data_IF_039710116052
#
_entry.id   IF_039710116052
#
_cell.length_a   1.000
_cell.length_b   1.000
_cell.length_c   1.000
_cell.angle_alpha   90.00
_cell.angle_beta   90.00
_cell.angle_gamma   90.00
#
_symmetry.space_group_name_H-M   'P 1'
#
loop_
_entity.id
_entity.type
_entity.pdbx_description
1 polymer ?
#
# COMPACT_ATOMS: atom_id res chain seq x y z
N UNK A 1 41.16 52.84 40.12
CA UNK A 1 40.41 51.46 40.62
C UNK A 1 39.83 51.14 39.13
N UNK A 2 40.16 50.53 38.17
CA UNK A 2 41.51 49.00 38.08
C UNK A 2 40.90 48.31 38.77
N UNK A 3 40.45 46.84 38.22
CA UNK A 3 40.26 45.49 38.58
C UNK A 3 38.84 44.98 38.10
N UNK A 4 38.59 44.55 36.94
CA UNK A 4 38.49 43.40 36.59
C UNK A 4 38.19 42.84 35.66
N UNK A 5 38.98 43.21 34.38
CA UNK A 5 38.28 42.85 32.71
C UNK A 5 39.72 41.68 32.54
N UNK A 6 39.56 40.11 33.02
CA UNK A 6 40.97 40.08 32.32
C UNK A 6 40.38 38.41 32.20
N UNK A 7 40.03 37.84 31.47
CA UNK A 7 39.77 35.92 31.20
C UNK A 7 39.49 36.07 29.48
N UNK A 8 39.96 36.72 28.64
CA UNK A 8 40.13 36.55 27.28
C UNK A 8 41.74 36.70 26.59
N UNK A 9 42.20 36.06 26.05
CA UNK A 9 43.78 36.01 25.28
C UNK A 9 44.13 34.73 26.83
N UNK A 10 44.18 33.62 26.74
CA UNK A 10 45.96 33.00 26.35
C UNK A 10 45.16 30.97 26.10
N UNK A 11 45.26 30.57 24.59
CA UNK A 11 45.12 29.80 23.88
C UNK A 11 45.37 29.71 22.15
N UNK A 12 46.26 30.44 21.84
CA UNK A 12 46.55 30.59 20.42
C UNK A 12 48.09 30.22 20.33
N UNK A 13 48.14 29.42 19.36
CA UNK A 13 49.60 28.94 18.71
C UNK A 13 50.33 27.56 19.30
N UNK A 14 50.40 26.94 19.27
CA UNK A 14 51.99 26.01 18.06
C UNK A 14 50.87 24.93 17.21
N UNK A 15 51.21 25.58 15.71
CA UNK A 15 52.42 25.92 14.84
C UNK A 15 51.88 24.32 14.15
N UNK A 16 51.73 24.39 12.76
CA UNK A 16 52.35 24.11 11.32
C UNK A 16 52.58 22.79 11.32
N UNK A 17 51.83 22.47 10.01
CA UNK A 17 51.95 21.41 8.86
C UNK A 17 52.87 20.95 8.56
N UNK A 18 53.71 20.10 7.91
CA UNK A 18 53.45 19.89 6.04
C UNK A 18 53.16 18.68 5.78
N UNK A 19 52.52 18.28 4.81
CA UNK A 19 52.33 17.41 3.66
C UNK A 19 53.57 17.12 2.92
N UNK A 20 53.16 15.31 2.63
CA UNK A 20 54.10 14.44 1.89
C UNK A 20 52.38 14.03 1.10
N UNK A 21 52.55 13.91 -0.55
CA UNK A 21 52.24 13.02 -1.34
C UNK A 21 52.99 12.08 -2.04
N UNK A 22 52.59 10.67 -2.13
CA UNK A 22 52.54 9.67 -2.44
C UNK A 22 51.60 9.00 -3.38
N UNK A 23 51.85 9.33 -4.85
CA UNK A 23 51.02 7.93 -5.50
C UNK A 23 51.89 6.87 -6.21
N UNK A 24 51.56 5.94 -5.97
CA UNK A 24 52.24 4.83 -7.38
C UNK A 24 50.92 3.73 -7.13
N UNK A 25 51.14 3.34 -8.60
CA UNK A 25 50.12 2.38 -9.70
C UNK A 25 50.59 0.76 -9.60
N UNK A 26 50.34 0.68 -10.36
CA UNK A 26 50.27 -1.34 -10.58
C UNK A 26 49.85 -2.49 -9.49
N UNK A 27 49.51 -3.50 -9.85
CA UNK A 27 49.50 -4.42 -11.08
C UNK A 27 48.24 -5.66 -10.92
N UNK A 28 47.90 -5.74 -11.98
CA UNK A 28 47.18 -7.08 -12.62
C UNK A 28 47.56 -8.53 -12.12
N UNK A 29 46.73 -9.42 -11.74
CA UNK A 29 47.01 -10.62 -11.60
C UNK A 29 45.97 -11.46 -11.62
N UNK A 30 45.46 -11.88 -13.31
CA UNK A 30 44.71 -12.99 -13.22
C UNK A 30 44.99 -14.24 -12.39
N UNK A 31 43.89 -14.94 -12.12
CA UNK A 31 43.73 -16.04 -11.14
C UNK A 31 42.37 -16.41 -10.98
N UNK A 32 42.07 -17.42 -11.93
CA UNK A 32 40.15 -17.93 -11.78
C UNK A 32 40.82 -19.39 -11.51
N UNK A 33 41.24 -20.16 -10.56
CA UNK A 33 41.08 -21.69 -10.23
C UNK A 33 39.49 -21.95 -10.21
N UNK A 34 39.49 -23.17 -11.13
CA UNK A 34 37.94 -24.11 -11.18
C UNK A 34 38.62 -24.92 -9.79
N UNK A 35 37.45 -25.13 -9.14
CA UNK A 35 37.66 -26.18 -8.22
C UNK A 35 36.38 -27.38 -8.33
N UNK A 36 36.95 -28.21 -8.80
CA UNK A 36 35.91 -29.37 -8.87
C UNK A 36 35.82 -29.97 -7.78
N UNK A 37 34.59 -29.58 -6.97
CA UNK A 37 34.43 -30.11 -5.20
C UNK A 37 33.10 -31.10 -6.02
N UNK A 38 33.34 -32.51 -6.11
CA UNK A 38 32.35 -34.05 -6.04
C UNK A 38 31.87 -33.74 -4.85
N UNK A 39 30.46 -33.52 -4.44
CA UNK A 39 29.93 -33.85 -3.00
C UNK A 39 28.81 -34.36 -3.35
N UNK A 40 29.10 -36.19 -3.27
CA UNK A 40 27.96 -36.77 -2.87
C UNK A 40 27.49 -36.41 -1.79
N UNK A 41 25.67 -36.11 -2.47
CA UNK A 41 24.66 -36.04 -1.55
C UNK A 41 24.11 -37.27 -1.21
N UNK A 42 24.48 -37.78 0.17
CA UNK A 42 23.45 -39.01 0.93
C UNK A 42 21.94 -38.61 1.25
N UNK A 43 21.17 -38.84 0.56
CA UNK A 43 19.65 -38.01 1.24
C UNK A 43 19.11 -38.33 2.11
N UNK A 44 18.65 -37.88 3.71
CA UNK A 44 18.22 -38.48 4.48
C UNK A 44 16.70 -38.99 4.47
N UNK A 45 16.24 -40.29 4.89
CA UNK A 45 14.89 -40.85 4.70
C UNK A 45 14.37 -40.61 5.70
N UNK A 46 13.73 -39.01 5.96
CA UNK A 46 12.64 -38.24 6.77
C UNK A 46 11.87 -37.78 6.28
N UNK A 47 11.30 -38.29 5.30
CA UNK A 47 10.22 -37.84 4.72
C UNK A 47 8.67 -38.50 4.47
N UNK A 48 8.86 -39.44 5.22
CA UNK A 48 7.68 -40.21 5.04
C UNK A 48 6.42 -40.16 6.13
N UNK A 49 6.69 -39.70 7.58
CA UNK A 49 5.79 -39.01 8.40
C UNK A 49 4.82 -38.10 7.76
N UNK A 50 5.03 -37.44 6.70
CA UNK A 50 4.69 -35.62 6.51
C UNK A 50 3.66 -35.63 5.95
N UNK A 51 4.35 -37.00 5.00
CA UNK A 51 3.19 -37.45 3.45
C UNK A 51 1.82 -37.76 3.99
N UNK A 52 2.12 -38.58 5.02
CA UNK A 52 1.01 -39.65 5.64
C UNK A 52 -0.15 -39.03 6.42
N UNK A 53 0.35 -37.71 6.99
CA UNK A 53 -0.51 -36.56 7.67
C UNK A 53 -1.49 -35.80 7.01
N UNK A 54 -0.68 -35.30 5.59
CA UNK A 54 -1.15 -34.46 4.30
C UNK A 54 -2.33 -35.46 4.23
N UNK A 55 -2.21 -36.37 3.82
CA UNK A 55 -3.01 -37.69 2.92
C UNK A 55 -4.27 -37.54 3.81
N UNK A 56 -4.16 -37.72 5.24
CA UNK A 56 -4.91 -38.06 6.33
C UNK A 56 -6.11 -36.63 6.64
N UNK A 57 -5.16 -35.69 5.89
CA UNK A 57 -5.59 -33.86 6.07
C UNK A 57 -7.39 -34.04 5.13
N UNK A 58 -6.35 -34.36 4.07
CA UNK A 58 -6.59 -34.05 2.87
C UNK A 58 -8.27 -34.74 2.64
N UNK A 59 -8.01 -36.06 3.33
CA UNK A 59 -9.79 -37.20 3.54
C UNK A 59 -10.40 -36.70 4.38
N UNK A 60 -10.24 -35.83 5.55
CA UNK A 60 -10.88 -35.38 6.66
C UNK A 60 -11.83 -34.24 5.88
N UNK A 61 -10.90 -33.09 5.33
CA UNK A 61 -11.18 -32.17 4.26
C UNK A 61 -12.94 -32.44 3.43
N UNK A 62 -12.09 -33.84 2.85
CA UNK A 62 -12.67 -34.04 1.59
C UNK A 62 -14.35 -34.80 2.35
N UNK A 63 -14.25 -35.55 3.34
CA UNK A 63 -15.80 -35.76 4.25
C UNK A 63 -16.12 -34.52 4.78
N UNK A 64 -16.04 -34.02 5.59
CA UNK A 64 -16.35 -32.64 5.98
C UNK A 64 -17.08 -31.89 4.83
N UNK A 65 -15.93 -31.66 3.65
CA UNK A 65 -17.22 -30.99 2.42
C UNK A 65 -17.97 -31.65 2.14
N UNK A 66 -18.05 -33.58 2.32
CA UNK A 66 -19.30 -34.13 1.51
C UNK A 66 -20.24 -33.76 2.47
N UNK A 67 -20.11 -33.32 3.94
CA UNK A 67 -21.46 -33.82 4.79
C UNK A 67 -22.02 -32.38 4.67
N UNK A 68 -21.22 -31.30 4.60
CA UNK A 68 -21.63 -30.60 4.29
C UNK A 68 -22.63 -29.64 3.00
N UNK A 69 -22.50 -30.22 2.79
CA UNK A 69 -23.53 -30.34 1.36
C UNK A 69 -24.56 -31.42 1.55
N UNK A 70 -24.84 -32.22 2.20
CA UNK A 70 -25.62 -33.17 2.30
C UNK A 70 -27.22 -33.04 3.29
N UNK A 71 -27.24 -31.71 3.41
CA UNK A 71 -28.19 -31.35 4.28
C UNK A 71 -28.51 -29.61 4.26
N UNK A 72 -29.42 -29.22 3.13
CA UNK A 72 -29.77 -28.22 2.64
C UNK A 72 -31.57 -29.01 2.24
N UNK A 73 -32.40 -29.30 2.91
CA UNK A 73 -33.60 -29.80 2.99
C UNK A 73 -33.82 -28.51 1.78
N UNK A 74 -34.26 -28.43 0.82
CA UNK A 74 -35.21 -27.96 -0.34
C UNK A 74 -36.00 -28.45 -0.66
N UNK A 75 -37.02 -27.24 -1.13
CA UNK A 75 -38.34 -27.50 -1.71
C UNK A 75 -38.48 -27.17 -3.49
N UNK A 76 -37.93 -25.61 -4.07
CA UNK A 76 -37.57 -25.77 -5.11
C UNK A 76 -36.11 -25.52 -5.66
N UNK A 77 -35.91 -25.43 -6.83
CA UNK A 77 -34.48 -25.46 -7.20
C UNK A 77 -34.01 -24.26 -6.65
N UNK A 78 -34.66 -22.81 -6.67
CA UNK A 78 -34.13 -21.56 -5.95
C UNK A 78 -33.49 -21.51 -4.62
N UNK A 79 -33.71 -22.49 -3.66
CA UNK A 79 -33.48 -23.11 -2.41
C UNK A 79 -31.65 -23.28 -2.69
N UNK A 80 -31.27 -24.00 -3.43
CA UNK A 80 -30.02 -24.84 -4.15
C UNK A 80 -29.31 -23.58 -4.76
N UNK A 81 -29.26 -21.91 -4.71
CA UNK A 81 -28.63 -21.54 -5.74
C UNK A 81 -27.59 -20.89 -5.10
N UNK A 82 -26.69 -21.08 -3.82
CA UNK A 82 -25.97 -20.99 -2.86
C UNK A 82 -24.88 -22.33 -3.46
N UNK A 83 -25.24 -23.22 -4.10
CA UNK A 83 -24.58 -24.17 -4.34
C UNK A 83 -23.30 -24.32 -5.44
N UNK A 84 -22.36 -24.20 -5.74
CA UNK A 84 -21.45 -24.13 -6.75
C UNK A 84 -21.38 -25.53 -7.21
N UNK A 85 -22.04 -25.49 -8.83
CA UNK A 85 -21.60 -26.81 -9.36
C UNK A 85 -20.60 -26.63 -10.17
N UNK A 86 -19.69 -27.71 -10.09
CA UNK A 86 -18.62 -28.06 -10.87
C UNK A 86 -18.94 -28.58 -12.67
N UNK A 87 -18.32 -27.37 -13.19
CA UNK A 87 -18.63 -27.58 -14.82
C UNK A 87 -17.63 -28.56 -15.48
N UNK A 88 -17.92 -29.99 -14.70
CA UNK A 88 -17.57 -31.18 -15.28
C UNK A 88 -18.22 -31.49 -16.61
N UNK A 89 -19.57 -31.42 -17.23
CA UNK A 89 -20.54 -32.00 -18.47
C UNK A 89 -21.23 -30.87 -18.55
N UNK A 90 -20.61 -29.98 -18.63
CA UNK A 90 -21.74 -29.12 -19.52
C UNK A 90 -22.83 -28.28 -17.92
N UNK A 91 -23.38 -27.37 -18.64
CA UNK A 91 -24.23 -26.22 -17.46
C UNK A 91 -24.74 -27.08 -16.57
N UNK A 92 -24.52 -27.60 -15.81
CA UNK A 92 -24.46 -28.03 -14.62
C UNK A 92 -25.62 -27.36 -13.44
N UNK A 93 -26.67 -27.16 -13.47
CA UNK A 93 -27.11 -26.21 -12.04
C UNK A 93 -27.75 -27.05 -10.96
N UNK A 94 -27.55 -26.16 -9.96
CA UNK A 94 -27.97 -26.46 -8.70
C UNK A 94 -29.36 -26.41 -8.92
N UNK A 95 -29.85 -27.97 -8.39
CA UNK A 95 -31.45 -27.98 -8.63
C UNK A 95 -31.90 -28.81 -7.33
N UNK A 96 -33.23 -28.82 -7.07
CA UNK A 96 -33.49 -29.64 -5.49
C UNK A 96 -34.65 -31.18 -6.28
N UNK A 97 -33.77 -31.89 -5.80
CA UNK A 97 -34.26 -33.62 -6.45
C UNK A 97 -34.33 -34.01 -4.82
N UNK A 98 -35.97 -34.53 -4.36
CA UNK A 98 -36.26 -35.47 -3.06
C UNK A 98 -35.95 -34.81 -2.45
N UNK A 99 -36.01 -33.16 -2.14
CA UNK A 99 -35.59 -32.43 -0.56
C UNK A 99 -34.37 -31.80 -0.55
N UNK A 100 -32.93 -32.53 -1.24
CA UNK A 100 -31.91 -32.54 -1.10
C UNK A 100 -31.23 -31.64 -2.69
N UNK A 101 -30.40 -30.67 -2.57
CA UNK A 101 -29.68 -30.19 -3.51
C UNK A 101 -28.67 -30.85 -3.69
N UNK A 102 -28.74 -31.10 -4.98
CA UNK A 102 -27.86 -31.72 -6.62
C UNK A 102 -27.77 -31.20 -7.17
N UNK A 103 -26.40 -30.97 -8.15
CA UNK A 103 -25.81 -30.61 -9.35
C UNK A 103 -25.82 -31.46 -10.09
N UNK A 104 -27.05 -31.21 -11.12
CA UNK A 104 -27.40 -31.86 -12.47
C UNK A 104 -27.28 -30.97 -13.76
N UNK A 105 -27.53 -31.62 -14.85
CA UNK A 105 -28.11 -30.74 -16.06
C UNK A 105 -29.38 -30.07 -15.95
N UNK A 106 -29.28 -28.58 -15.75
CA UNK A 106 -30.43 -27.67 -15.25
C UNK A 106 -31.72 -28.17 -16.05
N UNK A 107 -32.81 -28.04 -15.90
CA UNK A 107 -33.49 -27.52 -15.98
C UNK A 107 -33.35 -26.30 -16.74
N UNK A 108 -33.57 -25.99 -17.84
CA UNK A 108 -33.12 -25.16 -18.64
C UNK A 108 -33.82 -23.62 -18.03
N UNK A 109 -33.03 -22.72 -17.54
CA UNK A 109 -33.82 -21.65 -17.52
C UNK A 109 -35.17 -21.00 -18.12
N UNK A 110 -36.38 -21.07 -17.61
CA UNK A 110 -37.57 -20.54 -18.03
C UNK A 110 -37.67 -19.65 -18.60
N UNK A 111 -36.34 -18.36 -18.22
CA UNK A 111 -35.79 -16.97 -18.73
C UNK A 111 -35.80 -17.23 -20.19
N UNK A 112 -36.83 -17.02 -20.62
CA UNK A 112 -36.51 -16.47 -22.18
C UNK A 112 -35.28 -15.20 -21.72
N UNK A 113 -34.15 -15.87 -22.78
CA UNK A 113 -33.06 -15.49 -22.68
C UNK A 113 -33.56 -14.16 -23.81
N UNK A 114 -34.10 -13.15 -23.97
CA UNK A 114 -34.13 -11.99 -24.69
C UNK A 114 -32.31 -11.56 -25.43
N UNK A 115 -32.22 -12.34 -26.35
CA UNK A 115 -31.02 -12.64 -27.09
C UNK A 115 -30.94 -11.06 -27.60
N UNK A 116 -32.22 -10.02 -27.84
CA UNK A 116 -31.98 -8.62 -28.04
C UNK A 116 -31.16 -7.88 -26.83
N UNK A 117 -32.11 -8.25 -26.02
CA UNK A 117 -32.27 -7.69 -25.15
C UNK A 117 -30.65 -7.22 -24.32
N UNK A 118 -29.93 -8.53 -24.92
CA UNK A 118 -28.37 -8.87 -24.35
C UNK A 118 -27.68 -8.22 -25.18
N UNK A 119 -27.98 -8.16 -26.46
CA UNK A 119 -27.60 -7.24 -27.56
C UNK A 119 -26.91 -6.29 -27.27
N UNK A 120 -28.46 -5.73 -26.83
CA UNK A 120 -28.41 -3.96 -26.59
C UNK A 120 -27.55 -3.43 -25.61
N UNK A 121 -27.21 -4.75 -24.44
CA UNK A 121 -26.71 -4.28 -22.97
C UNK A 121 -25.43 -4.24 -23.48
N UNK A 122 -24.77 -5.11 -24.41
CA UNK A 122 -23.49 -5.32 -24.84
C UNK A 122 -22.54 -4.06 -25.30
N UNK A 123 -23.71 -3.43 -26.31
CA UNK A 123 -23.49 -2.30 -27.41
C UNK A 123 -23.22 -1.35 -26.17
N UNK A 124 -24.26 -0.87 -25.74
CA UNK A 124 -24.18 0.13 -24.16
C UNK A 124 -22.58 0.23 -23.35
N UNK A 125 -22.59 -1.36 -22.90
CA UNK A 125 -21.20 -1.53 -22.07
C UNK A 125 -20.28 -0.70 -23.21
N UNK A 126 -20.26 -1.31 -24.35
CA UNK A 126 -19.10 -0.79 -25.23
C UNK A 126 -19.20 0.40 -25.68
N UNK A 127 -19.94 1.05 -25.75
CA UNK A 127 -20.26 2.51 -25.88
C UNK A 127 -19.62 3.76 -24.56
N UNK A 128 -19.85 3.18 -23.32
CA UNK A 128 -19.67 3.27 -21.95
C UNK A 128 -17.90 2.99 -22.00
N UNK A 129 -17.58 1.78 -22.44
CA UNK A 129 -16.26 1.55 -22.13
C UNK A 129 -15.26 2.53 -23.24
N UNK A 130 -15.55 2.68 -24.74
CA UNK A 130 -15.08 3.61 -25.85
C UNK A 130 -14.96 5.70 -25.11
N UNK A 131 -16.20 5.76 -24.49
CA UNK A 131 -16.41 6.74 -24.36
C UNK A 131 -15.24 7.37 -21.96
N UNK A 132 -14.84 6.51 -21.32
CA UNK A 132 -13.87 6.31 -20.51
C UNK A 132 -12.73 6.07 -21.14
N UNK A 133 -12.52 5.86 -22.12
CA UNK A 133 -10.73 5.67 -22.83
C UNK A 133 -11.05 7.46 -23.54
N UNK A 134 -12.23 7.77 -24.43
CA UNK A 134 -11.97 8.95 -24.87
C UNK A 134 -11.48 10.13 -23.91
N UNK A 135 -12.31 10.12 -22.72
CA UNK A 135 -12.38 10.82 -22.05
C UNK A 135 -10.64 10.57 -20.69
N UNK A 136 -9.67 9.55 -21.01
CA UNK A 136 -8.71 9.55 -20.71
C UNK A 136 -7.58 10.47 -21.46
N UNK A 137 -7.83 10.62 -23.01
CA UNK A 137 -6.93 11.00 -23.92
C UNK A 137 -7.65 12.78 -24.00
N UNK A 138 -8.82 13.26 -24.27
CA UNK A 138 -9.23 14.56 -24.16
C UNK A 138 -8.70 15.28 -23.09
N UNK A 139 -8.31 16.59 -23.60
CA UNK A 139 -7.73 17.58 -22.08
C UNK A 139 -8.64 18.73 -22.34
N UNK A 140 -9.99 18.82 -22.94
CA UNK A 140 -10.66 19.75 -22.94
C UNK A 140 -11.83 19.72 -21.17
N UNK A 141 -11.89 20.39 -20.75
CA UNK A 141 -12.80 19.99 -19.25
C UNK A 141 -14.48 20.04 -20.28
N UNK A 142 -14.45 20.88 -20.19
CA UNK A 142 -16.04 20.75 -21.28
C UNK A 142 -16.34 19.68 -21.60
N UNK A 143 -15.78 19.18 -23.02
CA UNK A 143 -15.98 17.52 -23.44
C UNK A 143 -16.21 16.65 -22.93
N UNK A 144 -15.38 16.71 -21.91
CA UNK A 144 -15.06 15.47 -20.82
C UNK A 144 -16.27 15.44 -19.94
N UNK A 145 -16.59 16.60 -19.38
CA UNK A 145 -18.03 16.58 -19.02
C UNK A 145 -19.59 16.60 -19.29
N UNK A 146 -19.30 16.87 -20.62
CA UNK A 146 -20.62 16.55 -21.69
C UNK A 146 -20.53 14.85 -22.01
N UNK A 147 -18.99 13.92 -21.92
CA UNK A 147 -19.21 12.61 -22.27
C UNK A 147 -19.68 12.13 -20.53
N UNK A 148 -19.20 12.61 -19.20
CA UNK A 148 -19.48 11.69 -18.09
C UNK A 148 -21.15 12.34 -18.44
N UNK A 149 -21.98 13.23 -18.85
CA UNK A 149 -23.10 14.01 -18.80
C UNK A 149 -24.14 12.29 -19.51
N UNK A 150 -23.79 12.34 -20.53
CA UNK A 150 -23.75 11.21 -21.82
C UNK A 150 -23.90 10.07 -21.06
N UNK A 151 -22.51 9.18 -20.66
CA UNK A 151 -22.57 8.14 -20.03
C UNK A 151 -23.68 8.05 -18.37
N UNK A 152 -23.99 8.95 -18.13
CA UNK A 152 -24.58 8.72 -16.41
C UNK A 152 -26.39 8.54 -17.59
N UNK A 153 -26.39 9.49 -18.47
CA UNK A 153 -27.71 9.29 -19.18
C UNK A 153 -27.70 7.92 -19.70
N UNK A 154 -27.10 7.39 -20.41
CA UNK A 154 -26.76 5.73 -21.00
C UNK A 154 -27.34 4.57 -20.10
N UNK A 155 -26.29 4.84 -18.69
CA UNK A 155 -27.07 4.13 -17.95
C UNK A 155 -28.18 4.28 -16.95
N UNK A 156 -29.10 5.47 -16.59
CA UNK A 156 -30.30 5.23 -16.40
C UNK A 156 -30.90 4.91 -16.80
N UNK A 157 -30.87 5.42 -18.36
CA UNK A 157 -31.84 4.71 -19.20
C UNK A 157 -31.79 2.72 -19.44
N UNK A 158 -30.45 2.82 -19.11
CA UNK A 158 -30.42 0.86 -19.04
C UNK A 158 -30.16 0.46 -17.76
N UNK A 159 -30.24 0.64 -17.10
CA UNK A 159 -30.61 0.63 -15.31
C UNK A 159 -30.64 -1.19 -15.65
N UNK A 160 -31.34 -1.87 -16.39
CA UNK A 160 -31.97 -3.22 -16.36
C UNK A 160 -30.41 -3.95 -16.80
N UNK A 161 -29.61 -3.32 -17.32
CA UNK A 161 -27.89 -3.89 -18.15
C UNK A 161 -27.10 -3.95 -17.04
N UNK A 162 -27.56 -3.11 -16.00
CA UNK A 162 -26.21 -3.16 -15.01
C UNK A 162 -26.71 -3.40 -13.35
N UNK A 163 -27.48 -4.75 -13.45
CA UNK A 163 -27.74 -5.10 -11.85
C UNK A 163 -26.84 -5.23 -10.87
N UNK A 164 -27.30 -4.52 -9.68
CA UNK A 164 -26.70 -3.95 -8.49
C UNK A 164 -25.42 -2.95 -8.56
N UNK A 165 -25.59 -2.32 -6.99
CA UNK A 165 -25.21 -0.78 -6.93
C UNK A 165 -23.59 -0.58 -7.09
N UNK A 166 -23.76 -0.23 -8.56
CA UNK A 166 -21.81 0.56 -9.03
C UNK A 166 -22.79 2.16 -8.14
N UNK A 167 -22.39 2.16 -6.81
CA UNK A 167 -23.08 3.67 -6.67
C UNK A 167 -21.96 4.75 -7.56
N UNK A 168 -22.86 5.47 -8.46
CA UNK A 168 -22.43 6.24 -9.38
C UNK A 168 -21.02 6.78 -8.95
N UNK A 169 -20.00 6.50 -9.62
CA UNK A 169 -18.74 7.63 -9.17
C UNK A 169 -18.86 8.93 -9.07
N UNK A 170 -19.31 9.47 -8.18
CA UNK A 170 -19.94 10.90 -8.26
C UNK A 170 -19.21 11.50 -9.18
N UNK A 171 -19.81 12.61 -10.24
CA UNK A 171 -19.45 13.57 -11.06
C UNK A 171 -17.76 14.10 -10.92
N UNK A 172 -18.13 14.50 -9.78
CA UNK A 172 -16.74 15.29 -9.17
C UNK A 172 -15.59 14.51 -8.85
N UNK A 173 -16.02 13.40 -8.22
CA UNK A 173 -14.79 12.66 -8.36
C UNK A 173 -14.39 11.75 -9.47
N UNK A 174 -14.59 12.04 -10.91
CA UNK A 174 -14.32 11.56 -11.65
C UNK A 174 -13.50 13.41 -11.92
N UNK A 175 -14.41 14.19 -12.23
CA UNK A 175 -12.98 15.31 -12.67
C UNK A 175 -12.46 16.21 -11.43
N UNK A 176 -12.07 15.17 -10.54
CA UNK A 176 -11.11 15.67 -9.55
C UNK A 176 -9.99 14.70 -10.24
N UNK A 177 -9.91 13.50 -10.09
CA UNK A 177 -8.99 12.74 -11.11
C UNK A 177 -8.39 13.08 -12.53
N UNK A 178 -9.45 13.57 -13.48
CA UNK A 178 -8.69 14.17 -14.42
C UNK A 178 -8.25 15.27 -14.55
N UNK A 179 -8.05 16.19 -13.67
CA UNK A 179 -7.51 17.29 -13.43
C UNK A 179 -6.56 17.47 -12.28
N UNK A 180 -5.77 16.19 -11.61
CA UNK A 180 -5.23 15.75 -11.18
C UNK A 180 -3.93 15.01 -12.16
N UNK A 181 -4.85 14.49 -13.03
CA UNK A 181 -3.91 13.49 -14.03
C UNK A 181 -3.17 14.50 -15.06
N UNK A 182 -4.28 15.70 -15.41
CA UNK A 182 -3.31 16.87 -16.30
C UNK A 182 -2.38 17.38 -15.48
N UNK A 183 -2.76 18.04 -14.45
CA UNK A 183 -1.80 18.61 -13.26
C UNK A 183 -0.36 18.15 -13.21
N UNK A 184 -0.50 16.45 -13.19
CA UNK A 184 0.75 15.32 -13.36
C UNK A 184 1.34 15.83 -14.57
N UNK A 185 0.70 15.70 -15.74
CA UNK A 185 1.51 15.56 -16.94
C UNK A 185 2.13 16.63 -17.23
N UNK A 186 1.55 17.80 -16.63
CA UNK A 186 2.02 19.37 -17.04
C UNK A 186 3.22 18.93 -16.15
N UNK A 187 3.31 18.96 -15.03
CA UNK A 187 4.67 19.34 -14.15
C UNK A 187 5.85 18.20 -14.51
N UNK A 188 5.47 17.05 -14.94
CA UNK A 188 6.67 16.08 -15.69
C UNK A 188 6.85 16.61 -17.07
N UNK A 189 6.28 17.47 -17.62
CA UNK A 189 6.45 18.16 -18.87
C UNK A 189 7.44 19.69 -18.30
N UNK A 190 7.22 20.16 -17.52
CA UNK A 190 8.12 21.31 -16.96
C UNK A 190 9.36 20.88 -16.68
N UNK A 191 9.33 19.56 -15.74
CA UNK A 191 10.25 19.33 -15.39
C UNK A 191 11.22 19.13 -16.49
N UNK A 192 10.85 18.26 -17.57
CA UNK A 192 11.41 17.51 -18.34
C UNK A 192 12.22 19.02 -19.05
N UNK A 193 11.44 20.00 -19.26
CA UNK A 193 11.79 21.08 -20.08
C UNK A 193 12.91 21.69 -19.30
N UNK A 194 12.92 22.12 -17.90
CA UNK A 194 14.12 22.38 -16.72
C UNK A 194 15.27 21.46 -16.90
N UNK A 195 15.04 20.26 -17.24
CA UNK A 195 16.36 19.41 -17.46
C UNK A 195 17.26 19.80 -18.56
N UNK A 196 16.25 19.96 -19.63
CA UNK A 196 16.86 20.23 -20.94
C UNK A 196 17.23 21.21 -21.06
N UNK A 197 16.90 22.61 -20.18
CA UNK A 197 17.15 24.03 -19.98
C UNK A 197 18.80 23.97 -19.43
N UNK A 198 18.75 23.16 -18.54
CA UNK A 198 20.28 22.96 -17.45
C UNK A 198 21.40 22.19 -18.73
N UNK A 199 20.91 20.86 -19.03
CA UNK A 199 21.62 20.61 -20.39
C UNK A 199 22.21 21.23 -21.45
N UNK A 200 21.00 22.20 -21.61
CA UNK A 200 21.72 22.98 -22.75
C UNK A 200 22.92 24.12 -22.25
N UNK A 201 22.19 24.85 -21.36
CA UNK A 201 23.70 25.89 -20.50
C UNK A 201 25.11 25.45 -20.48
N UNK A 202 24.64 23.81 -19.52
CA UNK A 202 25.94 23.73 -19.25
C UNK A 202 26.76 22.87 -20.51
N UNK A 203 26.00 22.64 -22.07
CA UNK A 203 26.39 21.77 -23.12
C UNK A 203 27.05 22.76 -23.96
N UNK A 204 26.63 24.27 -24.10
CA UNK A 204 26.55 25.42 -25.24
C UNK A 204 27.56 26.12 -24.64
N UNK A 205 28.27 25.97 -23.26
CA UNK A 205 29.16 26.84 -22.73
C UNK A 205 30.11 26.05 -22.05
N UNK A 206 31.25 26.54 -22.06
CA UNK A 206 32.39 26.15 -21.58
C UNK A 206 33.03 26.85 -20.03
N UNK A 207 32.10 25.95 -18.83
CA UNK A 207 31.25 26.81 -18.14
C UNK A 207 32.73 26.50 -17.25
N UNK A 208 33.03 27.72 -16.12
CA UNK A 208 34.29 27.75 -15.30
C UNK A 208 33.34 26.91 -14.09
N UNK A 209 34.48 26.54 -13.19
CA UNK A 209 33.88 25.75 -11.73
C UNK A 209 32.58 26.30 -10.86
N UNK A 210 32.65 27.68 -10.84
CA UNK A 210 31.76 29.07 -10.10
C UNK A 210 30.63 29.23 -11.22
N UNK A 211 30.58 29.12 -12.67
CA UNK A 211 29.34 29.78 -13.34
C UNK A 211 28.71 28.38 -13.69
N UNK A 212 29.35 27.12 -12.90
CA UNK A 212 28.85 25.63 -13.12
C UNK A 212 27.87 25.98 -12.14
N UNK A 213 28.48 26.48 -10.50
CA UNK A 213 28.03 25.85 -9.23
C UNK A 213 26.54 26.87 -8.97
N UNK A 214 26.61 28.48 -9.82
CA UNK A 214 25.20 29.06 -10.16
C UNK A 214 24.33 28.41 -11.25
N UNK A 215 24.31 28.25 -12.24
CA UNK A 215 23.72 27.31 -13.16
C UNK A 215 22.65 25.96 -12.21
N UNK A 216 23.54 25.33 -11.86
CA UNK A 216 23.31 24.33 -10.53
C UNK A 216 22.58 24.72 -9.48
N UNK A 217 22.58 25.86 -9.09
CA UNK A 217 21.75 26.59 -7.94
C UNK A 217 20.28 26.96 -8.37
N UNK A 218 20.34 27.55 -9.27
CA UNK A 218 19.35 28.59 -10.29
C UNK A 218 18.48 27.05 -10.67
N UNK A 219 18.75 26.04 -11.26
CA UNK A 219 17.89 25.05 -11.20
C UNK A 219 17.44 24.17 -10.43
N UNK A 220 18.38 24.00 -9.46
CA UNK A 220 17.52 23.53 -8.06
C UNK A 220 16.64 24.00 -7.25
N UNK A 221 16.99 25.74 -7.65
CA UNK A 221 15.19 26.53 -6.97
C UNK A 221 14.20 26.96 -8.21
N UNK A 222 14.71 26.71 -9.41
CA UNK A 222 13.39 26.76 -10.43
C UNK A 222 12.81 24.93 -9.99
N UNK A 223 13.50 24.09 -9.96
CA UNK A 223 12.75 22.79 -9.55
C UNK A 223 12.29 22.94 -7.89
N UNK A 224 12.56 23.14 -7.00
CA UNK A 224 11.90 23.62 -5.69
C UNK A 224 10.75 24.29 -5.87
N UNK A 225 10.85 25.49 -6.96
CA UNK A 225 9.35 26.16 -6.87
C UNK A 225 8.25 25.36 -7.76
N UNK A 226 8.24 24.47 -8.69
CA UNK A 226 7.73 23.67 -9.43
C UNK A 226 7.40 22.58 -8.69
N UNK A 227 8.26 21.66 -7.59
CA UNK A 227 7.57 20.96 -7.11
C UNK A 227 6.02 21.00 -5.96
N UNK A 228 6.83 22.68 -5.57
CA UNK A 228 6.28 23.45 -4.38
C UNK A 228 4.46 23.56 -4.86
N UNK A 229 4.55 24.36 -6.57
CA UNK A 229 3.59 24.58 -7.02
C UNK A 229 2.56 23.59 -7.20
N UNK A 230 3.47 22.48 -7.92
CA UNK A 230 2.09 21.03 -8.07
C UNK A 230 1.71 20.07 -7.21
N UNK A 231 2.40 20.04 -5.44
CA UNK A 231 2.27 19.75 -4.20
C UNK A 231 0.86 21.06 -3.97
N UNK A 232 0.83 22.15 -4.12
CA UNK A 232 0.11 23.18 -3.54
C UNK A 232 -1.22 22.67 -4.45
N UNK A 233 -1.64 22.32 -5.94
CA UNK A 233 -2.20 22.33 -6.59
C UNK A 233 -3.22 20.82 -6.55
N UNK A 234 -2.25 19.62 -5.93
CA UNK A 234 -2.79 18.36 -5.80
C UNK A 234 -2.78 17.74 -4.60
N UNK A 235 -1.95 18.38 -3.57
CA UNK A 235 -2.72 18.30 -2.32
C UNK A 235 -2.01 17.12 -1.99
N UNK A 236 -1.52 16.35 -2.84
CA UNK A 236 -0.51 14.54 -2.80
C UNK A 236 0.47 14.39 -3.08
N UNK A 237 1.10 13.51 -2.32
CA UNK A 237 2.69 13.48 -2.61
C UNK A 237 2.40 11.78 -3.49
N UNK A 238 2.99 11.53 -4.28
CA UNK A 238 3.24 10.20 -4.65
C UNK A 238 4.99 9.81 -5.03
N UNK A 239 5.68 9.23 -4.29
CA UNK A 239 6.78 8.94 -3.77
C UNK A 239 6.94 7.89 -5.19
N UNK A 240 6.59 7.09 -5.85
CA UNK A 240 6.91 6.19 -7.35
C UNK A 240 6.60 7.05 -8.30
N UNK A 241 6.00 8.23 -8.38
CA UNK A 241 5.46 8.71 -9.48
C UNK A 241 6.62 10.28 -9.76
N UNK A 242 6.37 10.54 -8.29
CA UNK A 242 7.23 11.97 -8.56
C UNK A 242 9.34 11.54 -7.80
N UNK A 243 10.05 10.94 -8.92
CA UNK A 243 11.39 10.42 -8.86
C UNK A 243 12.50 11.46 -8.16
N UNK A 244 11.92 12.86 -8.31
CA UNK A 244 12.48 13.90 -7.52
C UNK A 244 12.35 14.15 -6.30
N UNK A 245 11.35 13.65 -5.44
CA UNK A 245 10.79 13.64 -3.97
C UNK A 245 11.40 12.54 -3.55
N UNK A 246 12.60 12.21 -3.31
CA UNK A 246 13.43 10.91 -3.00
C UNK A 246 12.93 10.51 -0.98
N UNK A 247 12.79 11.39 -0.18
CA UNK A 247 12.87 12.07 1.36
C UNK A 247 11.29 12.39 1.36
N UNK A 248 10.60 12.39 2.39
CA UNK A 248 9.52 13.80 2.93
C UNK A 248 9.57 13.47 4.81
N UNK A 249 9.16 14.09 5.21
CA UNK A 249 9.27 14.13 6.60
C UNK A 249 7.46 14.03 7.07
N UNK A 250 7.16 13.47 7.64
CA UNK A 250 5.43 13.48 7.82
C UNK A 250 5.09 13.67 9.51
N UNK A 251 4.75 14.57 9.53
CA UNK A 251 4.03 14.91 10.98
C UNK A 251 2.64 15.99 10.97
N UNK A 252 2.71 16.31 11.39
CA UNK A 252 1.58 17.66 11.51
C UNK A 252 1.78 18.20 10.16
N UNK A 253 2.86 18.43 9.67
CA UNK A 253 2.88 18.96 8.29
C UNK A 253 3.83 18.08 7.56
N UNK A 254 3.87 18.06 6.14
CA UNK A 254 4.85 17.41 5.04
C UNK A 254 6.15 18.27 5.29
N UNK A 255 7.74 17.99 5.69
CA UNK A 255 8.60 18.98 5.28
C UNK A 255 9.36 17.84 4.11
N UNK A 256 9.76 18.34 3.35
CA UNK A 256 10.41 18.20 1.53
C UNK A 256 11.78 19.25 1.83
N UNK A 257 12.88 18.29 2.02
CA UNK A 257 13.73 19.49 2.08
C UNK A 257 13.89 20.40 3.68
N UNK A 258 14.37 21.40 2.68
CA UNK A 258 14.56 22.04 3.92
C UNK A 258 12.68 23.21 4.16
N UNK A 259 12.23 22.60 3.45
CA UNK A 259 10.53 23.18 2.95
C UNK A 259 9.13 22.26 3.97
N UNK A 260 8.33 23.23 4.22
CA UNK A 260 7.06 22.61 4.84
C UNK A 260 6.06 23.11 3.80
N UNK A 261 5.20 22.00 3.65
CA UNK A 261 4.12 21.75 2.79
C UNK A 261 3.04 21.56 3.63
N UNK A 262 2.52 22.79 3.71
CA UNK A 262 1.26 22.66 4.45
C UNK A 262 -0.13 21.91 3.98
N UNK A 263 0.22 22.16 3.04
CA UNK A 263 -1.41 21.86 2.15
C UNK A 263 -1.30 20.24 1.90
N UNK A 264 -0.54 19.37 2.16
CA UNK A 264 -0.30 17.80 1.65
C UNK A 264 -1.34 17.26 2.41
N UNK A 265 -2.44 16.72 2.11
CA UNK A 265 -3.66 15.66 2.62
C UNK A 265 -3.26 14.24 2.86
N UNK A 266 -2.35 13.71 1.77
CA UNK A 266 -1.86 12.30 1.65
C UNK A 266 -0.45 12.46 0.78
N UNK A 267 -0.01 11.19 1.24
CA UNK A 267 1.57 11.00 0.92
C UNK A 267 1.32 9.37 1.15
N UNK A 268 1.52 8.81 -0.52
CA UNK A 268 1.22 7.58 -1.24
C UNK A 268 2.56 6.95 -1.72
N UNK A 269 2.96 5.85 -1.27
CA UNK A 269 4.11 4.97 -1.34
C UNK A 269 3.78 3.17 -1.44
N UNK A 270 4.79 2.73 -2.02
CA UNK A 270 4.66 0.91 -2.12
C UNK A 270 5.94 0.47 -1.30
N UNK A 271 5.35 -0.26 -0.24
CA UNK A 271 6.15 -0.84 0.59
C UNK A 271 6.04 -2.49 0.72
N UNK A 272 7.41 -3.40 0.18
CA UNK A 272 6.88 -4.58 0.20
C UNK A 272 5.75 -5.09 -1.04
N UNK A 273 5.60 -4.54 -1.78
CA UNK A 273 4.28 -4.63 -3.18
C UNK A 273 3.13 -4.25 -2.48
N UNK A 274 2.79 -3.57 -1.09
CA UNK A 274 1.46 -2.83 -0.97
C UNK A 274 1.74 -0.99 -0.80
N UNK A 275 0.71 -0.82 -1.07
CA UNK A 275 0.16 0.60 -1.36
C UNK A 275 -0.05 1.09 -0.36
N UNK A 276 0.85 1.89 0.39
CA UNK A 276 0.80 2.76 1.54
C UNK A 276 0.25 3.84 1.60
N UNK A 277 -0.61 4.18 2.23
CA UNK A 277 -1.17 5.79 2.55
C UNK A 277 -1.29 6.03 3.67
N UNK A 278 -0.34 7.20 3.75
CA UNK A 278 0.20 7.91 5.07
C UNK A 278 -0.57 9.94 4.88
N UNK A 279 -1.26 10.01 6.13
CA UNK A 279 -2.38 11.14 6.03
C UNK A 279 -1.51 11.91 7.08
N UNK A 280 -1.15 13.13 7.16
CA UNK A 280 -0.25 14.18 8.07
C UNK A 280 -1.47 14.92 8.60
N UNK A 281 -1.50 15.04 10.54
CA UNK A 281 -1.96 15.57 11.20
C UNK A 281 -1.63 15.59 12.40
N UNK A 282 -2.51 15.77 13.70
CA UNK A 282 -1.78 15.93 15.15
C UNK A 282 -1.39 14.29 15.34
N UNK A 283 -2.41 13.78 14.94
CA UNK A 283 -1.14 12.07 14.86
C UNK A 283 -1.22 11.78 13.06
N UNK A 284 -0.10 11.30 12.69
CA UNK A 284 -0.45 10.47 11.74
C UNK A 284 -0.88 9.23 10.97
N UNK A 285 -1.94 9.19 10.37
CA UNK A 285 -2.33 8.49 10.04
C UNK A 285 -1.97 7.42 8.67
N UNK A 286 -1.54 6.01 9.23
CA UNK A 286 -0.98 5.14 7.99
C UNK A 286 -2.24 4.22 7.79
N UNK A 287 -2.92 3.86 6.11
CA UNK A 287 -3.26 2.79 5.42
C UNK A 287 -2.96 2.16 4.81
N UNK A 288 -3.41 0.79 5.24
CA UNK A 288 -2.80 -0.46 4.50
C UNK A 288 -3.66 -1.55 4.42
N UNK A 289 -4.58 -1.70 3.14
CA UNK A 289 -5.13 -2.75 3.07
C UNK A 289 -6.49 -2.65 3.73
N UNK A 290 -6.95 -1.31 4.27
CA UNK A 290 -8.59 -1.50 5.23
C UNK A 290 -8.07 -1.34 6.36
N UNK A 291 -6.16 -1.37 6.87
CA UNK A 291 -5.84 -1.36 8.34
C UNK A 291 -5.69 0.25 8.78
N UNK A 292 -5.85 0.93 9.94
CA UNK A 292 -5.89 2.02 10.00
C UNK A 292 -4.92 1.80 11.27
N UNK A 293 -4.13 2.87 11.12
CA UNK A 293 -3.04 2.86 12.46
C UNK A 293 -2.67 4.24 12.78
N UNK A 294 -2.68 5.03 13.95
CA UNK A 294 -2.72 6.28 14.53
C UNK A 294 -0.96 6.42 14.43
N UNK A 295 -0.36 6.75 14.66
CA UNK A 295 0.99 7.09 14.77
C UNK A 295 1.17 8.85 15.20
N UNK A 296 1.53 8.38 16.42
CA UNK A 296 2.10 9.26 17.63
C UNK A 296 3.76 10.01 17.20
N UNK A 297 4.40 9.30 16.43
CA UNK A 297 5.43 9.75 16.02
C UNK A 297 5.59 10.02 14.80
N UNK A 298 6.48 10.93 14.33
CA UNK A 298 6.88 11.81 13.32
C UNK A 298 7.60 10.83 12.18
N UNK A 299 6.88 10.42 10.99
CA UNK A 299 7.52 9.56 10.08
C UNK A 299 8.55 9.98 8.97
N UNK A 300 9.81 9.48 9.07
CA UNK A 300 11.02 9.67 7.63
C UNK A 300 9.93 8.71 6.48
N UNK A 301 9.73 8.86 5.29
CA UNK A 301 9.64 8.04 4.33
C UNK A 301 10.75 8.73 3.02
N UNK A 302 11.56 7.19 2.89
CA UNK A 302 12.67 6.77 1.75
C UNK A 302 12.62 6.30 1.42
N UNK A 303 13.01 6.54 -0.20
CA UNK A 303 13.69 5.02 -0.80
C UNK A 303 12.39 3.83 -0.58
N UNK A 304 11.33 4.13 -0.61
CA UNK A 304 10.25 3.19 -0.51
C UNK A 304 10.65 2.56 0.84
N UNK A 305 10.93 2.82 2.10
CA UNK A 305 11.14 2.87 3.39
C UNK A 305 10.33 3.76 4.13
N UNK A 306 9.96 3.17 5.02
CA UNK A 306 9.28 4.38 6.79
C UNK A 306 9.95 4.04 7.68
N UNK A 307 10.76 5.23 8.22
CA UNK A 307 11.46 5.35 9.67
C UNK A 307 11.08 6.05 10.77
N UNK A 308 11.34 6.00 11.75
CA UNK A 308 11.06 6.61 12.61
C UNK A 308 12.22 8.02 12.78
N UNK A 309 11.64 9.33 12.29
CA UNK A 309 12.95 10.29 12.20
C UNK A 309 13.45 10.41 13.37
N UNK A 310 13.43 9.94 14.73
CA UNK A 310 14.26 10.69 15.61
C UNK A 310 15.53 9.47 16.08
N UNK A 311 14.38 8.48 16.08
CA UNK A 311 15.80 6.57 15.88
C UNK A 311 16.23 6.68 14.92
N UNK A 312 15.91 7.11 13.37
CA UNK A 312 16.15 6.46 12.34
C UNK A 312 15.90 5.08 12.28
N UNK A 313 15.20 4.52 13.19
CA UNK A 313 14.81 2.76 12.44
C UNK A 313 13.93 2.56 11.59
N UNK A 314 14.18 1.34 10.86
CA UNK A 314 13.14 1.82 9.84
C UNK A 314 12.16 0.48 10.41
N UNK A 315 10.99 0.73 10.43
CA UNK A 315 9.64 0.01 10.01
C UNK A 315 9.32 -0.96 9.05
N UNK A 316 9.70 -2.43 9.34
CA UNK A 316 9.71 -3.47 8.43
C UNK A 316 8.48 -3.89 8.54
N UNK A 317 7.67 -4.11 9.65
CA UNK A 317 6.51 -4.73 9.47
C UNK A 317 5.12 -3.29 9.63
N UNK A 318 4.63 -4.05 8.62
CA UNK A 318 3.30 -2.96 8.04
C UNK A 318 2.03 -3.66 8.92
N UNK A 319 1.26 -2.83 9.14
CA UNK A 319 -0.39 -2.43 9.46
C UNK A 319 -1.16 -3.74 9.41
N UNK A 320 -1.13 -4.36 8.20
CA UNK A 320 -2.04 -5.73 7.70
C UNK A 320 -1.28 -6.81 8.11
N UNK A 321 0.43 -6.74 8.22
CA UNK A 321 1.27 -7.87 8.84
C UNK A 321 1.18 -8.21 10.39
N UNK A 322 0.85 -7.36 10.57
CA UNK A 322 0.69 -7.25 12.44
C UNK A 322 -1.00 -7.36 12.58
N UNK A 323 -1.97 -7.04 11.71
CA UNK A 323 -3.20 -7.53 11.72
C UNK A 323 -2.90 -8.92 11.63
N UNK A 324 -2.72 -9.75 10.63
CA UNK A 324 -2.72 -11.44 10.50
C UNK A 324 -2.34 -12.28 11.51
N UNK A 325 -1.42 -11.54 12.31
CA UNK A 325 -0.64 -11.91 13.35
C UNK A 325 -2.01 -12.15 15.02
N UNK A 326 -3.09 -11.16 14.64
CA UNK A 326 -3.78 -11.45 16.04
C UNK A 326 -4.98 -11.74 15.86
N UNK A 327 -5.40 -13.11 16.73
CA UNK A 327 -6.99 -13.36 16.27
C UNK A 327 -8.21 -12.68 16.56
N UNK A 328 -7.52 -11.84 17.48
CA UNK A 328 -9.02 -11.18 18.44
C UNK A 328 -9.40 -9.84 17.56
N UNK A 329 -10.52 -9.16 17.52
CA UNK A 329 -11.05 -8.37 16.56
C UNK A 329 -10.27 -6.69 17.41
N UNK A 330 -9.61 -6.45 16.88
CA UNK A 330 -8.26 -5.26 16.36
C UNK A 330 -9.69 -3.94 16.66
N UNK A 331 -9.33 -3.32 18.02
CA UNK A 331 -10.13 -1.99 17.89
C UNK A 331 -9.58 -0.67 17.83
N UNK A 332 -8.14 -0.61 18.11
CA UNK A 332 -7.69 0.17 17.51
C UNK A 332 -6.39 -0.16 17.76
N UNK A 333 -5.19 0.70 16.55
CA UNK A 333 -3.57 0.49 16.53
C UNK A 333 -3.38 1.56 16.64
N UNK A 334 -2.20 1.69 17.14
CA UNK A 334 -1.51 3.06 17.54
C UNK A 334 0.02 2.68 17.27
N UNK A 335 0.77 3.53 16.48
CA UNK A 335 2.26 3.66 16.74
C UNK A 335 3.02 4.34 17.72
N UNK A 336 3.85 3.91 18.73
CA UNK A 336 4.17 4.69 19.49
C UNK A 336 5.78 4.58 20.11
N UNK A 337 6.88 5.10 20.34
CA UNK A 337 7.77 5.19 21.03
C UNK A 337 7.54 4.26 21.87
N UNK A 338 8.27 3.09 22.41
CA UNK A 338 8.97 2.92 23.48
C UNK A 338 10.29 2.37 23.83
N UNK A 339 10.80 2.34 24.88
CA UNK A 339 12.29 2.43 25.11
C UNK A 339 13.49 2.36 23.82
N UNK A 340 13.02 3.59 22.93
CA UNK A 340 13.53 3.98 22.28
C UNK A 340 13.67 2.83 20.48
N UNK A 341 12.37 2.42 20.81
CA UNK A 341 11.85 2.04 19.29
C UNK A 341 10.38 1.94 19.25
N UNK A 342 10.43 2.12 17.23
CA UNK A 342 8.72 2.12 17.56
C UNK A 342 8.02 0.96 17.88
N UNK A 343 7.21 1.08 18.05
CA UNK A 343 6.29 -0.24 18.46
C UNK A 343 4.49 0.02 18.26
N UNK A 344 4.00 -0.95 17.84
CA UNK A 344 2.84 -1.15 17.38
C UNK A 344 2.04 -1.09 18.78
N UNK A 345 0.98 -0.61 19.42
CA UNK A 345 0.38 -1.10 20.67
C UNK A 345 -0.88 -0.94 19.62
N UNK A 346 -1.26 -2.27 20.14
CA UNK A 346 -3.02 -3.47 19.23
C UNK A 346 -3.93 -3.33 20.56
N UNK A 347 -4.95 -2.31 20.82
CA UNK A 347 -5.85 -2.65 21.75
C UNK A 347 -6.89 -3.70 20.66
N UNK A 348 -6.72 -5.36 21.27
CA UNK A 348 -8.12 -5.84 20.58
C UNK A 348 -9.01 -6.65 21.82
N UNK A 349 -9.97 -7.16 21.22
CA UNK A 349 -10.63 -7.88 21.98
C UNK A 349 -11.43 -9.07 21.62
N UNK A 350 -11.26 -9.97 22.88
CA UNK A 350 -11.34 -11.50 22.86
C UNK A 350 -12.83 -11.55 23.42
N UNK A 351 -13.97 -11.90 22.50
CA UNK A 351 -14.83 -12.49 23.25
C UNK A 351 -15.28 -13.54 23.78
N UNK A 352 -15.71 -14.19 24.67
CA UNK A 352 -16.21 -15.56 25.44
C UNK A 352 -16.78 -15.43 26.40
N UNK A 353 -17.05 -16.42 27.09
CA UNK A 353 -17.56 -17.02 28.38
C UNK A 353 -17.10 -17.17 29.57
N UNK A 354 -17.09 -16.47 30.44
CA UNK A 354 -16.55 -15.95 32.21
C UNK A 354 -17.43 -17.70 32.65
N UNK A 355 -16.53 -18.67 33.04
CA UNK A 355 -17.01 -20.02 33.60
C UNK A 355 -17.88 -20.67 32.28
N UNK A 356 -17.84 -20.48 31.03
CA UNK A 356 -18.71 -20.95 30.49
C UNK A 356 -19.85 -20.47 30.27
N UNK A 357 -20.43 -19.35 31.12
CA UNK A 357 -21.91 -19.10 31.11
C UNK A 357 -22.29 -17.28 31.00
N UNK A 358 -21.06 -16.78 31.63
CA UNK A 358 -21.59 -15.68 31.57
C UNK A 358 -20.55 -14.77 30.45
N UNK A 359 -21.25 -14.29 28.99
CA UNK A 359 -20.68 -13.86 27.84
C UNK A 359 -19.95 -12.23 28.32
N UNK A 360 -19.12 -12.23 27.94
CA UNK A 360 -17.91 -11.23 28.25
C UNK A 360 -16.92 -10.61 27.24
N UNK A 361 -16.51 -9.75 27.30
CA UNK A 361 -15.43 -9.24 25.85
C UNK A 361 -14.12 -9.05 26.89
N UNK A 362 -13.28 -9.45 26.56
CA UNK A 362 -11.88 -9.47 27.63
C UNK A 362 -10.60 -8.46 26.28
N UNK A 363 -10.89 -7.28 27.16
CA UNK A 363 -9.98 -6.64 26.46
C UNK A 363 -8.49 -6.78 26.71
N UNK A 364 -8.02 -6.94 25.08
CA UNK A 364 -6.25 -7.76 25.45
C UNK A 364 -5.40 -6.33 24.78
N UNK A 365 -4.23 -5.85 25.05
CA UNK A 365 -3.35 -4.96 24.44
C UNK A 365 -2.17 -5.85 24.44
N UNK A 366 -1.56 -5.74 23.15
CA UNK A 366 -0.44 -5.95 22.65
C UNK A 366 0.47 -4.95 22.39
N UNK A 367 2.03 -5.08 22.57
CA UNK A 367 2.79 -4.39 22.26
C UNK A 367 3.69 -5.21 21.25
N UNK A 368 4.03 -4.79 19.85
CA UNK A 368 4.56 -5.19 18.74
C UNK A 368 5.84 -4.68 18.21
N UNK A 369 6.55 -5.20 18.39
CA UNK A 369 7.79 -4.07 17.76
C UNK A 369 7.84 -3.93 16.03
N UNK A 370 7.87 -2.71 15.69
CA UNK A 370 7.64 -2.42 14.27
C UNK A 370 8.87 -2.84 13.73
N UNK A 371 10.00 -3.02 14.08
CA UNK A 371 11.17 -3.32 13.34
C UNK A 371 11.02 -4.94 12.79
N UNK A 372 10.56 -5.68 13.81
CA UNK A 372 10.54 -7.56 13.05
C UNK A 372 9.53 -8.08 13.81
N UNK A 373 8.36 -7.44 14.45
CA UNK A 373 7.26 -7.94 14.47
C UNK A 373 6.81 -9.42 15.98
N UNK A 374 8.05 -8.83 16.65
CA UNK A 374 8.60 -9.73 18.41
C UNK A 374 7.22 -8.70 19.12
N UNK A 375 6.60 -10.02 19.42
CA UNK A 375 5.67 -9.92 20.36
C UNK A 375 6.65 -8.80 22.26
N UNK A 376 6.78 -7.74 22.33
CA UNK A 376 7.16 -6.91 23.55
C UNK A 376 6.27 -7.27 24.24
N UNK A 377 5.14 -7.79 24.77
CA UNK A 377 4.02 -7.71 25.53
C UNK A 377 2.72 -7.93 25.43
N UNK A 378 2.52 -8.65 26.31
CA UNK A 378 0.48 -9.02 26.27
C UNK A 378 0.13 -8.83 27.16
N UNK A 379 -0.91 -7.61 27.30
CA UNK A 379 -1.42 -7.33 28.92
C UNK A 379 -2.63 -7.79 28.37
N UNK A 380 -3.68 -8.74 29.33
CA UNK A 380 -4.74 -9.10 29.72
C UNK A 380 -5.36 -9.19 31.05
N UNK A 381 -6.57 -8.59 31.12
CA UNK A 381 -6.68 -8.65 32.79
C UNK A 381 -6.41 -10.66 33.28
N UNK A 382 -6.48 -10.34 34.56
CA UNK A 382 -6.03 -11.30 35.29
C UNK A 382 -7.10 -12.60 35.35
N UNK A 383 -7.68 -12.53 34.63
CA UNK A 383 -8.85 -13.43 35.31
C UNK A 383 -9.08 -13.48 33.98
N UNK A 384 -8.16 -13.45 33.17
CA UNK A 384 -9.00 -14.01 31.66
C UNK A 384 -8.55 -15.50 31.40
N UNK A 385 -7.91 -16.18 31.99
CA UNK A 385 -8.00 -17.36 32.25
C UNK A 385 -9.14 -18.22 32.39
N UNK A 386 -10.29 -17.82 32.98
CA UNK A 386 -11.64 -18.19 33.20
C UNK A 386 -12.66 -17.88 32.27
N UNK A 387 -12.22 -17.31 31.27
CA UNK A 387 -13.01 -17.16 30.23
C UNK A 387 -12.52 -18.29 28.81
N UNK A 388 -13.76 -18.71 28.94
CA UNK A 388 -13.42 -20.15 27.99
C UNK A 388 -14.37 -19.86 26.63
N UNK A 389 -14.12 -20.72 25.28
CA UNK A 389 -14.25 -20.13 24.09
C UNK A 389 -13.35 -18.94 23.31
#
# INVERSE_FOLDING_TARGET
>A
MKILAVSLIMMILILISPIIAVAQTEETASGSNVITATTSVNAPEEGQSDIDEAIKLRERERIAWMEMRTLRNCKVDADCISIICPMVIGRDTPMCVEGVCICGPGRTPKYQINETKIAVCMEIREKIRNMIEEMREERNEAKVQEMVREMTRLREENKDCFPSPVSPVPLIALESRIKKAQAEDEFLEEMKNLKEELINEITSQNLTGKELAEVVREYNEKKRELVKEFVQKIHEINLERMEEIKEVVIARHVKWENETLFNVTRVTLTVNGKNITIEPGDNVTISVEGVVVKSKIPLRVRNNSIEDVETNQIIRETPERIKARIREQIREMRLERKENKPVYVVAASKAGRLLGIIPVNVNVNYEISAIDGSTISINRPWWSFLVLG
#
